data_IF_966579747487
#
_entry.id   IF_966579747487
#
_cell.length_a   1.000
_cell.length_b   1.000
_cell.length_c   1.000
_cell.angle_alpha   90.00
_cell.angle_beta   90.00
_cell.angle_gamma   90.00
#
_symmetry.space_group_name_H-M   'P 1'
#
loop_
_entity.id
_entity.type
_entity.pdbx_description
1 polymer ?
#
# COMPACT_ATOMS: atom_id res chain seq x y z
N UNK A 1 -25.86 7.54 3.08
CA UNK A 1 -24.38 6.25 3.20
C UNK A 1 -23.57 7.55 2.00
N UNK A 2 -23.56 8.18 2.08
CA UNK A 2 -23.15 9.33 0.59
C UNK A 2 -21.23 9.38 1.00
N UNK A 3 -20.87 8.13 0.36
CA UNK A 3 -19.04 8.89 0.12
C UNK A 3 -18.59 7.27 -0.72
N UNK A 4 -20.01 6.68 -1.80
CA UNK A 4 -19.61 5.42 -2.80
C UNK A 4 -19.53 5.74 -4.39
N UNK A 5 -19.32 6.82 -4.55
CA UNK A 5 -19.46 6.79 -6.21
C UNK A 5 -18.31 7.01 -7.25
N UNK A 6 -17.77 6.50 -7.83
CA UNK A 6 -16.35 6.33 -8.51
C UNK A 6 -14.82 6.72 -7.65
N UNK A 7 -14.65 5.37 -7.39
CA UNK A 7 -13.34 4.65 -7.43
C UNK A 7 -12.81 4.61 -8.73
N UNK A 8 -12.53 5.85 -9.43
CA UNK A 8 -12.10 5.47 -11.00
C UNK A 8 -10.95 4.59 -10.73
N UNK A 9 -11.37 3.66 -11.32
CA UNK A 9 -9.76 2.63 -11.59
C UNK A 9 -8.92 2.63 -12.30
N UNK A 10 -9.42 3.40 -13.34
CA UNK A 10 -8.23 4.55 -14.28
C UNK A 10 -7.23 4.97 -14.03
N UNK A 11 -7.27 5.31 -12.73
CA UNK A 11 -6.42 6.51 -11.70
C UNK A 11 -5.77 5.36 -10.60
N UNK A 12 -5.90 3.75 -11.00
CA UNK A 12 -5.24 3.07 -9.84
C UNK A 12 -4.15 2.79 -10.67
N UNK A 13 -2.80 2.56 -10.15
CA UNK A 13 -1.66 1.76 -10.88
C UNK A 13 -2.07 0.41 -11.57
N UNK A 14 -1.74 -0.21 -12.19
CA UNK A 14 -2.37 -1.43 -12.87
C UNK A 14 -1.98 -2.75 -12.09
N UNK A 15 -0.54 -2.79 -11.38
CA UNK A 15 -0.60 -3.53 -10.86
C UNK A 15 -0.91 -4.08 -9.48
N UNK A 16 -2.23 -3.13 -9.00
CA UNK A 16 -2.74 -3.43 -7.91
C UNK A 16 -4.97 -3.59 -8.06
N UNK A 17 -4.92 -3.09 -9.58
CA UNK A 17 -6.37 -3.27 -9.71
C UNK A 17 -6.98 -4.41 -9.30
N UNK A 18 -6.97 -5.68 -9.65
CA UNK A 18 -7.00 -6.74 -9.19
C UNK A 18 -7.18 -6.47 -7.53
N UNK A 19 -6.72 -6.58 -6.73
CA UNK A 19 -6.46 -6.57 -5.78
C UNK A 19 -7.38 -5.20 -5.03
N UNK A 20 -7.88 -4.38 -5.94
CA UNK A 20 -8.62 -2.90 -5.38
C UNK A 20 -9.93 -3.70 -5.84
N UNK A 21 -10.31 -4.40 -6.69
CA UNK A 21 -11.79 -4.56 -7.52
C UNK A 21 -11.95 -5.88 -6.31
N UNK A 22 -11.25 -7.13 -5.96
CA UNK A 22 -11.32 -7.99 -5.05
C UNK A 22 -11.80 -7.46 -3.82
N UNK A 23 -11.32 -6.43 -3.27
CA UNK A 23 -11.66 -5.59 -1.25
C UNK A 23 -12.73 -5.07 -2.09
N UNK A 24 -13.50 -4.03 -3.13
CA UNK A 24 -14.73 -3.93 -3.80
C UNK A 24 -15.72 -4.67 -3.52
N UNK A 25 -15.62 -6.13 -3.73
CA UNK A 25 -16.44 -6.91 -3.75
C UNK A 25 -17.33 -7.81 -2.21
N UNK A 26 -16.25 -7.17 -1.12
CA UNK A 26 -16.36 -8.04 0.26
C UNK A 26 -17.47 -6.52 0.62
N UNK A 27 -18.81 -7.42 0.82
CA UNK A 27 -19.69 -6.15 1.24
C UNK A 27 -19.35 -5.52 2.75
N UNK A 28 -18.25 -5.64 3.64
CA UNK A 28 -18.04 -5.46 4.79
C UNK A 28 -17.07 -4.78 4.73
N UNK A 29 -16.47 -3.99 3.54
CA UNK A 29 -14.68 -3.42 3.08
C UNK A 29 -15.28 -2.28 1.91
N UNK A 30 -14.54 -1.16 2.27
CA UNK A 30 -14.26 -0.86 0.69
C UNK A 30 -12.70 -0.04 0.73
N UNK A 31 -12.05 0.41 -0.23
CA UNK A 31 -10.80 0.88 -0.57
C UNK A 31 -11.18 2.38 -0.11
N UNK A 32 -10.23 3.14 0.15
CA UNK A 32 -10.29 4.74 0.47
C UNK A 32 -9.24 5.18 -0.23
N UNK A 33 -8.45 4.45 0.07
CA UNK A 33 -7.21 5.30 -0.96
C UNK A 33 -6.33 4.16 -1.41
N UNK A 34 -5.21 4.03 -2.46
CA UNK A 34 -4.00 3.14 -2.64
C UNK A 34 -3.03 3.92 -3.20
N UNK A 35 -1.73 3.04 -3.61
CA UNK A 35 -0.59 3.55 -4.29
C UNK A 35 0.13 2.08 -4.31
N UNK A 36 0.85 1.63 -5.25
CA UNK A 36 1.32 0.88 -5.76
C UNK A 36 2.90 1.08 -5.16
N UNK A 37 3.22 2.16 -5.03
CA UNK A 37 4.78 2.93 -4.38
C UNK A 37 5.24 2.82 -5.79
N UNK A 38 6.30 3.90 -5.91
CA UNK A 38 7.26 4.38 -6.94
C UNK A 38 8.30 4.68 -6.34
N UNK A 39 9.34 4.50 -6.86
CA UNK A 39 11.07 4.29 -7.16
C UNK A 39 11.42 5.59 -8.29
N UNK A 40 11.67 6.63 -7.95
CA UNK A 40 12.54 7.91 -7.90
C UNK A 40 14.14 7.63 -8.20
N UNK A 41 14.50 7.72 -9.23
CA UNK A 41 16.32 7.89 -9.41
C UNK A 41 16.54 8.96 -10.06
N UNK A 42 18.11 8.70 -10.91
CA UNK A 42 18.29 9.99 -11.52
C UNK A 42 18.13 9.30 -13.19
N UNK A 43 17.80 8.38 -13.63
CA UNK A 43 17.56 7.67 -14.74
C UNK A 43 16.02 7.51 -15.10
N UNK A 44 15.14 7.85 -14.02
CA UNK A 44 13.71 7.41 -13.91
C UNK A 44 13.29 8.71 -13.07
N UNK A 45 12.76 9.97 -13.07
CA UNK A 45 12.19 10.63 -12.46
C UNK A 45 10.66 10.86 -12.83
N UNK A 46 9.90 9.97 -13.47
CA UNK A 46 8.38 9.47 -13.39
C UNK A 46 8.22 9.07 -12.15
N UNK A 47 7.27 10.09 -11.24
CA UNK A 47 6.64 9.69 -10.13
C UNK A 47 5.60 8.45 -10.75
N UNK A 48 4.44 8.47 -11.69
CA UNK A 48 4.03 7.45 -11.91
C UNK A 48 4.81 5.77 -12.71
N UNK A 49 5.75 6.11 -12.52
CA UNK A 49 6.55 4.99 -12.97
C UNK A 49 6.38 3.57 -12.10
N UNK A 50 6.01 2.70 -12.89
CA UNK A 50 5.54 1.01 -11.86
C UNK A 50 6.53 0.22 -12.35
N UNK A 51 7.61 0.32 -13.59
CA UNK A 51 8.66 -0.54 -13.90
C UNK A 51 9.36 -0.79 -12.70
N UNK A 52 10.48 -2.37 -12.16
CA UNK A 52 11.02 -2.16 -11.23
C UNK A 52 12.18 -1.20 -11.43
N UNK A 53 12.98 -1.81 -10.44
CA UNK A 53 14.45 -1.15 -10.17
C UNK A 53 15.23 -1.35 -10.99
N UNK A 54 16.31 -0.80 -12.17
CA UNK A 54 16.93 -1.43 -13.05
C UNK A 54 18.46 -2.31 -12.29
N UNK A 55 18.85 -3.19 -12.70
CA UNK A 55 20.24 -4.01 -12.55
C UNK A 55 20.83 -2.54 -12.42
N UNK A 56 21.60 -1.99 -11.69
CA UNK A 56 22.53 -0.57 -11.36
C UNK A 56 23.37 -0.40 -10.26
N UNK A 57 24.48 -0.46 -11.13
CA UNK A 57 25.92 0.12 -9.90
C UNK A 57 25.91 1.66 -9.59
N UNK A 58 25.16 1.95 -10.41
CA UNK A 58 24.99 3.71 -10.72
C UNK A 58 24.62 4.55 -9.80
N UNK A 59 23.29 3.75 -9.24
CA UNK A 59 22.32 4.28 -8.58
C UNK A 59 23.11 4.37 -7.20
N UNK A 60 22.75 5.41 -6.38
CA UNK A 60 23.52 5.24 -5.43
C UNK A 60 22.30 5.77 -4.25
N UNK A 61 21.41 6.75 -4.96
CA UNK A 61 19.80 7.13 -3.86
C UNK A 61 18.83 6.62 -4.66
N UNK A 62 17.38 6.59 -3.86
CA UNK A 62 16.51 5.94 -4.80
C UNK A 62 15.31 6.76 -3.51
N UNK A 63 14.56 7.51 -4.46
CA UNK A 63 13.42 8.58 -3.59
C UNK A 63 12.26 7.73 -3.45
N UNK A 64 11.58 7.03 -2.61
CA UNK A 64 10.40 6.33 -2.95
C UNK A 64 9.02 6.97 -2.35
N UNK A 65 8.18 6.58 -3.32
CA UNK A 65 7.13 7.08 -2.72
C UNK A 65 5.97 5.85 -2.08
N UNK A 66 5.26 5.77 -1.01
CA UNK A 66 5.46 4.58 -0.64
C UNK A 66 4.44 3.56 -1.07
N UNK A 67 4.08 2.96 -0.72
CA UNK A 67 3.18 1.58 -1.83
C UNK A 67 2.05 1.92 -0.08
N UNK A 68 0.66 2.07 0.03
CA UNK A 68 -0.25 1.66 0.81
C UNK A 68 -1.59 1.00 0.58
N UNK A 69 -2.40 0.76 0.90
CA UNK A 69 -3.78 0.50 1.10
C UNK A 69 -4.51 0.86 2.25
N UNK A 70 -5.54 1.60 1.80
CA UNK A 70 -6.48 2.31 2.89
C UNK A 70 -7.44 1.69 2.83
N UNK A 71 -8.24 1.36 3.75
CA UNK A 71 -9.26 0.25 3.74
C UNK A 71 -10.38 0.66 4.77
N UNK A 72 -11.72 0.98 4.37
CA UNK A 72 -12.93 1.24 5.76
C UNK A 72 -13.25 -0.15 5.83
N UNK A 73 -13.23 -0.67 6.84
CA UNK A 73 -13.91 -1.87 7.05
C UNK A 73 -14.92 -1.76 8.34
N UNK A 74 -16.39 -2.92 8.24
CA UNK A 74 -17.40 -2.63 8.88
C UNK A 74 -16.57 -3.23 10.46
N UNK A 75 -17.48 -2.46 11.30
CA UNK A 75 -17.27 -3.29 12.87
C UNK A 75 -18.36 -4.68 12.91
N UNK A 76 -18.54 -5.61 11.76
CA UNK A 76 -19.18 -6.76 11.60
C UNK A 76 -18.26 -8.09 11.94
N UNK A 77 -18.67 -9.33 11.74
CA UNK A 77 -18.11 -10.18 12.21
C UNK A 77 -17.24 -10.85 11.33
N UNK A 78 -17.41 -10.62 10.33
CA UNK A 78 -16.87 -10.77 8.97
C UNK A 78 -16.12 -9.56 8.71
N UNK A 79 -16.16 -8.68 8.97
CA UNK A 79 -14.79 -7.18 9.17
C UNK A 79 -13.91 -7.42 10.24
N UNK A 80 -14.63 -8.43 11.18
CA UNK A 80 -13.55 -8.41 12.46
C UNK A 80 -12.50 -9.72 11.85
N UNK A 81 -12.73 -10.56 11.29
CA UNK A 81 -12.17 -11.39 10.46
C UNK A 81 -11.54 -11.03 9.77
N UNK A 82 -11.69 -9.86 8.35
CA UNK A 82 -10.72 -9.51 7.79
C UNK A 82 -9.66 -8.73 8.37
N UNK A 83 -9.96 -7.82 9.43
CA UNK A 83 -9.17 -7.39 10.02
C UNK A 83 -7.93 -8.13 10.43
N UNK A 84 -8.53 -9.16 11.14
CA UNK A 84 -7.41 -10.39 12.02
C UNK A 84 -6.58 -10.63 10.52
N UNK A 85 -6.57 -10.87 9.44
CA UNK A 85 -6.16 -11.76 8.39
C UNK A 85 -5.30 -10.40 7.84
N UNK A 86 -5.17 -8.95 7.44
CA UNK A 86 -4.62 -8.23 7.54
C UNK A 86 -3.53 -7.72 8.41
N UNK A 87 -4.07 -7.91 9.80
CA UNK A 87 -3.11 -7.96 10.79
C UNK A 87 -2.08 -8.71 11.30
N UNK A 88 -2.23 -9.77 9.87
CA UNK A 88 -0.70 -10.55 9.79
C UNK A 88 -0.18 -10.41 8.85
N UNK A 89 -0.59 -9.52 7.57
CA UNK A 89 0.66 -8.79 6.79
C UNK A 89 1.63 -8.38 7.24
N UNK A 90 2.05 -8.00 8.37
CA UNK A 90 3.11 -7.57 8.38
C UNK A 90 4.03 -8.34 9.21
N UNK A 91 3.88 -9.48 9.76
CA UNK A 91 4.75 -10.63 9.56
C UNK A 91 5.61 -11.07 8.33
N UNK A 92 5.20 -10.14 7.16
CA UNK A 92 5.91 -10.79 6.11
C UNK A 92 7.28 -9.75 6.69
N UNK A 93 7.54 -8.64 6.63
CA UNK A 93 8.28 -7.83 7.09
C UNK A 93 8.12 -6.79 8.43
N UNK A 94 8.38 -6.50 9.41
CA UNK A 94 7.48 -5.89 10.47
C UNK A 94 8.52 -4.46 10.56
N UNK A 95 9.34 -4.51 9.65
CA UNK A 95 10.34 -3.21 10.11
C UNK A 95 10.37 -2.62 8.50
N UNK A 96 9.57 -3.01 7.30
CA UNK A 96 8.93 -2.32 6.52
C UNK A 96 7.56 -2.42 5.89
N UNK A 97 6.81 -3.06 6.85
CA UNK A 97 5.32 -3.29 6.59
C UNK A 97 4.23 -2.52 7.72
N UNK A 98 4.09 -1.97 7.71
CA UNK A 98 3.08 -1.62 8.80
C UNK A 98 1.21 -1.74 9.16
N UNK A 99 0.77 -2.17 10.20
CA UNK A 99 -1.02 -1.90 10.15
C UNK A 99 -1.33 -1.35 10.88
N UNK A 100 -2.03 -0.27 10.74
CA UNK A 100 -2.79 0.49 11.98
C UNK A 100 -4.22 1.56 11.20
N UNK A 101 -4.20 2.59 12.25
CA UNK A 101 -5.28 3.30 12.30
C UNK A 101 -4.99 4.21 10.99
N UNK A 102 -5.82 4.26 9.71
CA UNK A 102 -5.81 5.51 8.87
C UNK A 102 -6.53 6.85 9.68
N UNK A 103 -5.85 7.26 10.42
CA UNK A 103 -5.96 8.00 11.36
C UNK A 103 -6.28 9.98 10.38
N UNK A 104 -5.88 10.44 9.21
CA UNK A 104 -6.29 11.29 8.67
C UNK A 104 -7.39 10.82 8.01
N UNK A 105 -8.26 9.74 7.95
CA UNK A 105 -9.57 9.50 7.10
C UNK A 105 -10.67 9.25 8.72
N UNK A 106 -9.81 9.02 9.66
CA UNK A 106 -11.10 8.85 10.98
C UNK A 106 -12.27 9.98 11.07
N UNK A 107 -11.54 11.25 10.36
CA UNK A 107 -12.78 12.33 11.07
C UNK A 107 -14.15 12.15 9.57
N UNK A 108 -13.66 11.60 8.67
CA UNK A 108 -14.86 11.18 7.39
C UNK A 108 -15.35 10.22 8.17
N UNK A 109 -14.67 8.70 7.91
CA UNK A 109 -14.89 7.50 8.20
C UNK A 109 -14.11 6.95 9.04
N UNK A 110 -14.81 6.05 10.35
CA UNK A 110 -14.81 5.46 11.37
C UNK A 110 -14.70 4.04 11.15
N UNK A 111 -13.41 3.46 11.68
CA UNK A 111 -12.70 2.10 11.18
C UNK A 111 -12.14 2.20 10.23
N UNK A 112 -11.49 3.36 9.43
CA UNK A 112 -10.24 3.38 8.68
C UNK A 112 -8.82 3.08 8.86
N UNK A 113 -8.59 1.62 8.27
CA UNK A 113 -7.07 1.28 8.52
C UNK A 113 -6.17 1.21 7.02
N UNK A 114 -5.40 1.45 7.67
CA UNK A 114 -4.20 1.09 6.82
C UNK A 114 -3.04 0.57 6.56
N UNK A 115 -2.79 -0.02 5.65
CA UNK A 115 -1.69 -0.94 5.14
C UNK A 115 -0.51 -0.33 4.47
N UNK A 116 0.69 -0.06 5.00
CA UNK A 116 1.53 0.82 4.31
C UNK A 116 3.38 0.10 4.45
N UNK A 117 3.87 0.22 3.49
CA UNK A 117 4.68 -0.82 3.18
C UNK A 117 6.28 0.89 2.99
N UNK A 118 7.09 1.14 4.34
CA UNK A 118 8.02 1.84 4.11
C UNK A 118 9.05 1.63 5.68
N UNK A 119 10.10 1.82 5.35
CA UNK A 119 11.08 1.79 6.68
C UNK A 119 10.47 2.59 7.53
N UNK A 120 10.41 1.68 9.12
CA UNK A 120 10.01 2.50 10.27
C UNK A 120 9.67 3.69 10.39
N UNK A 121 11.77 3.56 10.05
CA UNK A 121 11.43 5.06 10.20
C UNK A 121 11.06 6.56 9.95
N UNK A 122 10.35 5.92 8.95
CA UNK A 122 9.85 7.37 8.27
C UNK A 122 8.15 7.70 8.05
N UNK A 123 7.90 6.30 8.99
CA UNK A 123 5.73 6.02 9.06
C UNK A 123 5.10 7.02 9.36
N UNK A 124 5.89 8.46 9.30
CA UNK A 124 4.88 9.75 8.87
C UNK A 124 4.70 10.34 8.02
N UNK A 125 5.65 9.91 7.01
CA UNK A 125 6.17 10.61 5.43
C UNK A 125 5.53 9.87 4.08
N UNK A 126 4.55 10.13 3.16
CA UNK A 126 4.78 9.96 2.01
C UNK A 126 5.71 9.41 1.20
N UNK A 127 7.11 10.03 0.86
CA UNK A 127 7.93 9.99 0.24
C UNK A 127 9.29 9.82 1.51
N UNK A 128 10.06 8.80 1.31
CA UNK A 128 11.57 9.05 1.29
C UNK A 128 12.51 8.47 0.85
N UNK A 129 14.01 9.25 1.29
CA UNK A 129 15.00 8.55 0.75
C UNK A 129 16.16 7.47 1.15
N UNK A 130 15.98 6.77 0.22
CA UNK A 130 16.54 5.21 0.57
C UNK A 130 18.04 5.10 -0.16
N UNK A 131 18.79 4.35 0.08
CA UNK A 131 19.50 3.91 -0.83
C UNK A 131 19.47 2.50 -1.30
N UNK A 132 19.86 2.84 -2.31
CA UNK A 132 19.69 1.75 -3.71
C UNK A 132 19.53 -0.17 -3.13
N UNK A 133 20.07 -0.39 -2.58
CA UNK A 133 20.22 -2.01 -1.90
C UNK A 133 18.89 -1.95 -1.13
N UNK A 134 18.55 -0.54 -0.07
CA UNK A 134 17.50 -0.58 0.26
C UNK A 134 15.82 -0.41 -0.41
N UNK A 135 15.94 0.43 -1.59
CA UNK A 135 15.24 0.24 -2.78
C UNK A 135 14.80 -1.40 -3.37
N UNK A 136 15.71 -2.30 -3.60
CA UNK A 136 15.51 -3.15 -3.96
C UNK A 136 14.91 -3.77 -2.71
N UNK A 137 15.10 -3.95 -1.52
CA UNK A 137 14.34 -4.83 -0.89
C UNK A 137 13.47 -4.13 -0.37
N UNK A 138 13.00 -2.73 -0.86
CA UNK A 138 11.33 -2.43 -0.70
C UNK A 138 10.55 -2.71 -1.48
N UNK A 139 11.18 -2.96 -2.81
CA UNK A 139 10.65 -3.63 -3.98
C UNK A 139 10.27 -5.00 -3.58
N UNK A 140 10.74 -6.10 -3.50
CA UNK A 140 10.53 -7.14 -3.25
C UNK A 140 9.52 -7.39 -2.20
N UNK A 141 9.75 -6.81 -0.47
CA UNK A 141 8.64 -6.71 0.47
C UNK A 141 7.45 -6.18 -0.10
N UNK A 142 7.75 -4.97 -0.90
CA UNK A 142 6.12 -4.33 -1.66
C UNK A 142 5.51 -5.75 -2.84
N UNK A 143 6.46 -6.45 -3.14
CA UNK A 143 5.61 -7.26 -4.28
C UNK A 143 4.74 -8.87 -3.62
N UNK A 144 5.85 -8.87 -2.55
CA UNK A 144 5.52 -10.04 -0.91
C UNK A 144 3.99 -9.49 -0.75
N UNK A 145 4.00 -8.31 -0.04
CA UNK A 145 2.88 -7.35 0.42
C UNK A 145 1.50 -7.93 -0.31
N UNK A 146 1.64 -7.20 -1.69
CA UNK A 146 0.56 -7.60 -2.94
C UNK A 146 0.06 -8.98 -2.86
N UNK A 147 1.12 -9.55 -3.03
CA UNK A 147 0.87 -11.03 -3.11
C UNK A 147 0.19 -11.64 -2.11
N UNK A 148 0.08 -11.00 -0.78
CA UNK A 148 -0.26 -11.81 0.10
C UNK A 148 -1.90 -10.71 0.37
N UNK A 149 -1.80 -9.98 -0.40
CA UNK A 149 -2.93 -9.42 -0.35
C UNK A 149 -4.15 -9.71 -1.34
N UNK A 150 -3.48 -10.46 -2.21
CA UNK A 150 -4.15 -11.40 -3.65
C UNK A 150 -4.85 -12.59 -2.23
N UNK A 151 -4.41 -13.01 -1.81
CA UNK A 151 -4.67 -14.08 -0.93
C UNK A 151 -6.04 -14.17 -0.22
N UNK A 152 -6.27 -12.82 0.21
CA UNK A 152 -7.25 -12.62 1.24
C UNK A 152 -8.24 -12.05 0.47
N UNK A 153 -7.94 -11.08 -0.55
CA UNK A 153 -9.55 -11.01 -1.87
C UNK A 153 -9.76 -11.81 -2.48
#
# INVERSE_FOLDING_TARGET
>A
QESLTSLDLNTIDAPIIEIIDGFSKLPYCFTLQSCYGHFLHKNQENPKNIEPLPISDSIARVKYRIAYIALCIQNSDLGRVLFQHLRRIPVIDPEYIQFGCAEWFWKRQVNSYVLQIEPKRYITKDTGSVSYQEALHIEMVRNEFFNGLKKIT
#
